data_IF_325179631933
#
_entry.id   IF_325179631933
#
_cell.length_a   1.000
_cell.length_b   1.000
_cell.length_c   1.000
_cell.angle_alpha   90.00
_cell.angle_beta   90.00
_cell.angle_gamma   90.00
#
_symmetry.space_group_name_H-M   'P 1'
#
loop_
_entity.id
_entity.type
_entity.pdbx_description
1 polymer ?
#
# COMPACT_ATOMS: atom_id res chain seq x y z
N UNK A 1 21.38 2.30 6.84
CA UNK A 1 21.76 2.88 5.08
C UNK A 1 20.85 3.83 4.98
N UNK A 2 20.73 5.05 4.51
CA UNK A 2 20.15 6.08 4.43
C UNK A 2 18.97 5.80 3.00
N UNK A 3 18.41 6.37 3.29
CA UNK A 3 17.21 6.17 2.06
C UNK A 3 17.50 6.18 0.52
N UNK A 4 18.62 7.03 0.26
CA UNK A 4 19.01 7.04 -0.90
C UNK A 4 19.75 5.79 -1.10
N UNK A 5 20.70 5.27 -0.32
CA UNK A 5 20.86 4.07 -0.63
C UNK A 5 20.48 2.78 -0.34
N UNK A 6 19.09 2.71 0.03
CA UNK A 6 18.19 2.00 0.15
C UNK A 6 17.45 1.50 -1.16
N UNK A 7 17.07 2.89 -1.81
CA UNK A 7 16.72 2.51 -3.25
C UNK A 7 17.81 2.67 -4.20
N UNK A 8 19.06 2.67 -4.15
CA UNK A 8 19.76 2.49 -5.14
C UNK A 8 20.08 1.06 -5.11
N UNK A 9 20.56 0.34 -4.12
CA UNK A 9 20.46 -1.05 -3.36
C UNK A 9 19.42 -1.55 -3.79
N UNK A 10 18.34 -1.31 -3.76
CA UNK A 10 16.90 -2.43 -4.51
C UNK A 10 16.94 -2.32 -6.30
N UNK A 11 17.52 -0.97 -6.03
CA UNK A 11 17.33 -0.92 -7.77
C UNK A 11 18.21 -2.22 -8.40
N UNK A 12 19.13 -2.26 -7.59
CA UNK A 12 20.18 -2.77 -7.77
C UNK A 12 19.82 -4.39 -8.00
N UNK A 13 18.73 -4.73 -7.58
CA UNK A 13 17.97 -6.03 -6.53
C UNK A 13 18.43 -6.46 -5.43
N UNK A 14 19.36 -6.10 -4.66
CA UNK A 14 19.23 -6.14 -3.25
C UNK A 14 17.89 -6.42 -2.38
N UNK A 15 18.25 -8.03 -2.33
CA UNK A 15 17.06 -8.31 -1.19
C UNK A 15 17.06 -7.84 0.18
N UNK A 16 18.68 -7.95 0.48
CA UNK A 16 18.91 -7.02 1.62
C UNK A 16 18.42 -5.79 2.10
N UNK A 17 18.53 -4.41 1.44
CA UNK A 17 18.21 -3.96 1.49
C UNK A 17 17.01 -3.68 1.26
N UNK A 18 15.88 -4.54 -0.07
CA UNK A 18 14.37 -4.45 0.65
C UNK A 18 13.85 -5.02 1.33
N UNK A 19 14.25 -5.72 2.48
CA UNK A 19 14.05 -6.53 3.49
C UNK A 19 14.17 -5.32 5.00
N UNK A 20 14.96 -4.64 4.71
CA UNK A 20 15.29 -3.14 5.20
C UNK A 20 14.32 -2.67 5.20
N UNK A 21 14.12 -2.15 3.92
CA UNK A 21 12.85 -1.06 3.55
C UNK A 21 11.72 -1.31 4.12
N UNK A 22 11.39 -2.64 4.12
CA UNK A 22 9.95 -3.22 4.68
C UNK A 22 10.07 -3.56 6.13
N UNK A 23 11.06 -3.50 6.90
CA UNK A 23 10.80 -3.77 8.10
C UNK A 23 11.39 -2.11 8.92
N UNK A 24 11.88 -0.97 8.01
CA UNK A 24 11.72 0.23 8.80
C UNK A 24 10.36 0.51 8.45
N UNK A 25 9.59 0.73 7.63
CA UNK A 25 8.26 1.52 6.98
C UNK A 25 7.00 0.41 7.35
N UNK A 26 7.34 -0.83 7.71
CA UNK A 26 5.79 -1.11 7.72
C UNK A 26 5.18 -1.00 8.73
N UNK A 27 5.63 -0.78 9.86
CA UNK A 27 4.51 -0.09 11.31
C UNK A 27 4.24 1.33 10.74
N UNK A 28 4.38 2.82 10.37
CA UNK A 28 4.63 3.31 10.05
C UNK A 28 3.84 3.43 8.39
N UNK A 29 3.53 2.79 7.46
CA UNK A 29 3.04 2.49 6.56
C UNK A 29 1.36 2.17 6.61
N UNK A 30 1.63 0.87 7.84
CA UNK A 30 0.32 0.17 8.24
C UNK A 30 -0.48 1.21 9.30
N UNK A 31 -0.41 1.99 10.02
CA UNK A 31 -0.76 3.13 10.83
C UNK A 31 -1.21 3.96 9.73
N UNK A 32 -1.04 3.94 8.64
CA UNK A 32 -1.23 5.22 7.63
C UNK A 32 -2.31 5.17 7.16
N UNK A 33 -2.17 3.43 6.36
CA UNK A 33 -3.50 3.27 5.92
C UNK A 33 -4.31 2.68 6.78
N UNK A 34 -4.40 2.65 7.60
CA UNK A 34 -5.35 2.20 9.10
C UNK A 34 -6.37 3.86 9.05
N UNK A 35 -6.08 4.66 8.35
CA UNK A 35 -7.01 6.33 8.29
C UNK A 35 -7.80 5.98 7.76
N UNK A 36 -7.50 4.71 6.44
CA UNK A 36 -8.51 4.72 5.24
C UNK A 36 -9.23 3.56 5.18
N UNK A 37 -8.42 2.28 5.83
CA UNK A 37 -9.20 0.60 5.93
C UNK A 37 -8.96 0.52 7.14
N UNK A 38 -9.95 -0.59 7.70
CA UNK A 38 -9.65 -1.50 8.53
C UNK A 38 -8.44 -2.20 8.60
N UNK A 39 -8.44 -3.02 9.69
CA UNK A 39 -7.57 -3.58 10.14
C UNK A 39 -6.36 -4.19 9.57
N UNK A 40 -7.00 -5.17 8.45
CA UNK A 40 -6.15 -6.36 7.82
C UNK A 40 -6.47 -6.10 6.63
N UNK A 41 -7.38 -4.98 6.01
CA UNK A 41 -7.03 -4.73 4.79
C UNK A 41 -5.96 -3.34 4.58
N UNK A 42 -5.64 -2.87 5.81
CA UNK A 42 -4.48 -1.45 5.94
C UNK A 42 -3.14 -2.29 5.31
N UNK A 43 -2.98 -3.64 6.18
CA UNK A 43 -2.01 -4.77 5.88
C UNK A 43 -1.80 -5.47 4.90
N UNK A 44 -3.08 -5.31 3.87
CA UNK A 44 -2.89 -6.29 2.13
C UNK A 44 -2.43 -4.78 1.50
N UNK A 45 -2.65 -3.99 1.90
CA UNK A 45 -2.99 -2.69 1.17
C UNK A 45 -1.06 -2.49 0.76
N UNK A 46 -0.28 -2.23 2.34
CA UNK A 46 0.97 -2.10 2.56
C UNK A 46 1.63 -3.03 2.25
N UNK A 47 1.11 -4.66 2.27
CA UNK A 47 1.49 -5.57 1.27
C UNK A 47 1.79 -5.56 -0.11
N UNK A 48 0.81 -5.20 -0.64
CA UNK A 48 0.87 -5.04 -1.90
C UNK A 48 1.53 -3.85 -2.79
N UNK A 49 1.82 -2.71 -1.88
CA UNK A 49 2.85 -1.87 -2.06
C UNK A 49 4.08 -1.91 -2.11
N UNK A 50 4.68 -2.61 -0.93
CA UNK A 50 5.95 -3.35 -1.61
C UNK A 50 5.94 -4.70 -2.45
N UNK A 51 5.44 -5.34 -2.62
CA UNK A 51 5.10 -5.98 -3.87
C UNK A 51 5.52 -5.36 -5.08
N UNK A 52 4.88 -3.84 -5.27
CA UNK A 52 4.89 -3.28 -6.40
C UNK A 52 6.30 -2.56 -6.33
N UNK A 53 6.71 -2.07 -5.78
CA UNK A 53 8.00 -1.39 -5.19
C UNK A 53 9.39 -2.66 -5.76
N UNK A 54 8.93 -3.58 -5.10
CA UNK A 54 10.12 -4.66 -5.40
C UNK A 54 10.31 -4.75 -7.31
N UNK A 55 8.43 -5.27 -7.66
CA UNK A 55 8.32 -5.15 -9.41
C UNK A 55 8.78 -4.12 -9.91
N UNK A 56 8.79 -2.72 -9.36
CA UNK A 56 8.93 -1.93 -10.01
C UNK A 56 10.07 -1.03 -10.07
N UNK A 57 11.36 -2.09 -8.98
CA UNK A 57 12.31 -1.12 -8.53
C UNK A 57 13.12 -0.25 -9.52
N UNK A 58 12.98 -0.38 -10.88
CA UNK A 58 13.94 0.25 -11.78
C UNK A 58 13.51 1.87 -11.79
N UNK A 59 12.01 1.66 -11.29
CA UNK A 59 11.37 3.32 -12.05
C UNK A 59 11.55 3.90 -10.36
N UNK A 60 12.58 3.67 -9.39
CA UNK A 60 12.66 3.98 -7.97
C UNK A 60 13.57 5.35 -8.44
N UNK A 61 13.49 6.44 -8.03
CA UNK A 61 14.15 7.27 -8.06
C UNK A 61 14.92 8.15 -6.48
N UNK A 62 16.52 7.98 -6.88
CA UNK A 62 17.25 8.18 -5.51
C UNK A 62 17.47 9.47 -5.23
N UNK A 63 16.71 10.20 -5.98
CA UNK A 63 16.60 11.47 -5.67
C UNK A 63 15.15 12.16 -5.22
N UNK A 64 14.81 11.28 -5.21
CA UNK A 64 13.38 11.92 -4.42
C UNK A 64 12.94 10.92 -3.41
N UNK A 65 12.23 11.49 -1.80
CA UNK A 65 11.99 10.54 -0.86
C UNK A 65 11.49 9.54 -0.85
N UNK A 66 12.00 8.37 -0.23
CA UNK A 66 11.40 6.78 -0.72
C UNK A 66 10.21 7.00 0.06
N UNK A 67 9.94 7.91 1.85
CA UNK A 67 8.90 7.70 2.35
C UNK A 67 7.64 8.00 1.73
N UNK A 68 8.02 9.41 0.94
CA UNK A 68 6.87 10.12 0.50
C UNK A 68 6.41 9.07 -0.95
N UNK A 69 7.24 8.60 -1.13
CA UNK A 69 6.98 7.88 -2.36
C UNK A 69 5.72 6.57 -2.03
N UNK A 70 6.25 5.98 -0.93
CA UNK A 70 5.71 5.20 -0.41
C UNK A 70 3.69 5.33 0.70
N UNK A 71 4.14 6.36 0.67
CA UNK A 71 3.22 6.97 1.34
C UNK A 71 1.98 7.73 0.46
N UNK A 72 2.78 7.88 -0.76
CA UNK A 72 1.38 7.86 -1.59
C UNK A 72 1.22 7.11 -2.64
N UNK A 73 1.96 5.79 -2.67
CA UNK A 73 1.87 4.51 -3.09
C UNK A 73 0.29 4.13 -2.27
N UNK A 74 0.64 4.07 -0.82
CA UNK A 74 -0.82 3.85 0.21
C UNK A 74 -2.24 4.23 0.12
N UNK A 75 -1.69 5.24 0.19
CA UNK A 75 -2.69 6.51 -0.33
C UNK A 75 -3.71 6.09 -1.46
N UNK A 76 -2.90 5.52 -2.90
CA UNK A 76 -3.38 5.73 -3.99
C UNK A 76 -3.79 4.20 -3.88
N UNK A 77 -3.40 3.44 -3.08
CA UNK A 77 -3.68 2.05 -3.35
C UNK A 77 -4.79 1.66 -2.28
N UNK A 78 -5.38 2.78 -1.58
CA UNK A 78 -6.24 2.63 -0.37
C UNK A 78 -7.49 2.75 -0.57
N UNK A 79 -7.12 4.55 -1.66
CA UNK A 79 -8.52 4.71 -2.49
C UNK A 79 -8.96 3.94 -3.35
N UNK A 80 -8.44 3.40 -4.39
CA UNK A 80 -8.28 2.22 -5.25
C UNK A 80 -9.21 1.13 -4.39
N UNK A 81 -8.61 0.64 -3.32
CA UNK A 81 -9.21 -0.11 -2.55
C UNK A 81 -11.01 0.08 -1.90
N UNK A 82 -10.78 1.03 -1.10
CA UNK A 82 -12.19 1.82 -1.24
C UNK A 82 -13.51 1.73 -2.07
N UNK A 83 -12.50 2.28 -3.58
CA UNK A 83 -13.55 2.53 -4.57
C UNK A 83 -14.38 0.72 -4.83
N UNK A 84 -13.51 0.56 -5.32
CA UNK A 84 -13.82 -1.11 -5.68
C UNK A 84 -14.68 -1.63 -4.52
N UNK A 85 -14.29 -2.07 -2.98
CA UNK A 85 -15.23 -2.45 -2.29
C UNK A 85 -16.30 -1.82 -2.26
N UNK A 86 -16.54 -0.26 -2.00
CA UNK A 86 -17.51 0.77 -2.07
C UNK A 86 -18.80 0.17 -2.89
N UNK A 87 -18.52 -0.23 -4.09
CA UNK A 87 -19.58 -0.32 -5.28
C UNK A 87 -20.56 -2.53 -4.88
N UNK A 88 -19.07 -2.70 -4.03
CA UNK A 88 -19.44 -4.33 -3.95
C UNK A 88 -20.30 -4.09 -2.66
N UNK A 89 -20.27 -3.04 -1.27
CA UNK A 89 -20.68 -2.63 0.01
C UNK A 89 -22.32 -2.01 -0.38
N UNK A 90 -22.55 -1.23 -1.60
CA UNK A 90 -23.75 -0.72 -2.25
C UNK A 90 -24.81 -1.68 -2.84
N UNK A 91 -23.97 -2.19 -3.41
CA UNK A 91 -24.79 -3.73 -4.11
C UNK A 91 -25.35 -4.54 -2.91
N UNK A 92 -24.60 -5.07 -1.85
CA UNK A 92 -25.08 -5.84 -0.93
C UNK A 92 -26.16 -5.19 -0.16
N UNK A 93 -26.30 -3.74 0.35
CA UNK A 93 -27.15 -2.93 1.03
C UNK A 93 -28.80 -2.59 0.03
N UNK A 94 -28.12 -2.77 -1.35
CA UNK A 94 -28.95 -2.33 -2.17
C UNK A 94 -30.17 -3.77 -2.02
N UNK A 95 -29.75 -4.97 -2.11
CA UNK A 95 -30.59 -6.39 -2.34
C UNK A 95 -30.91 -6.62 -0.94
N UNK A 96 -30.44 -6.05 0.23
CA UNK A 96 -30.65 -6.06 1.04
C UNK A 96 -31.53 -6.05 1.87
N UNK A 97 -32.00 -4.70 1.49
CA UNK A 97 -33.24 -3.65 1.92
C UNK A 97 -34.43 -4.01 0.93
N UNK A 98 -34.27 -4.75 -0.08
CA UNK A 98 -35.27 -5.14 -0.89
C UNK A 98 -36.01 -6.61 -0.49
N UNK A 99 -34.32 -7.50 0.06
CA UNK A 99 -34.91 -8.85 0.69
C UNK A 99 -36.11 -8.49 1.70
N UNK A 100 -35.25 -7.32 2.46
CA UNK A 100 -36.23 -6.82 3.97
C UNK A 100 -37.76 -6.70 3.29
N UNK A 101 -37.46 -6.11 2.53
CA UNK A 101 -39.14 -4.98 1.95
C UNK A 101 -40.19 -5.96 1.55
N UNK A 102 -39.79 -7.10 1.37
CA UNK A 102 -40.36 -8.38 0.77
C UNK A 102 -41.27 -9.03 1.95
#
# INVERSE_FOLDING_TARGET
MEPAELISAIRAGSREAFDEMCGRYYAPLTAYARLFLNGNWAQDVVQDVFVNVWVRREALDPGQSLYGYLLRSVYNQSVNYVNKHRHACSYRSYYQERIESI
#
